data_IF_218435527181
#
_entry.id   IF_218435527181
#
_cell.length_a   1.000
_cell.length_b   1.000
_cell.length_c   1.000
_cell.angle_alpha   90.00
_cell.angle_beta   90.00
_cell.angle_gamma   90.00
#
_symmetry.space_group_name_H-M   'P 1'
#
loop_
_entity.id
_entity.type
_entity.pdbx_description
1 polymer ?
#
# COMPACT_ATOMS: atom_id res chain seq x y z
N UNK A 1 -34.56 1.47 17.82
CA UNK A 1 -34.19 1.79 16.44
C UNK A 1 -34.34 3.71 16.87
N UNK A 2 -33.19 4.39 17.13
CA UNK A 2 -33.45 5.48 16.27
C UNK A 2 -31.85 5.94 16.10
N UNK A 3 -32.14 6.67 14.47
CA UNK A 3 -31.29 7.60 13.66
C UNK A 3 -30.56 8.41 14.13
N UNK A 4 -29.00 7.77 14.50
CA UNK A 4 -27.94 8.84 14.59
C UNK A 4 -27.26 9.25 12.68
N UNK A 5 -27.80 9.90 12.15
CA UNK A 5 -26.89 10.52 11.14
C UNK A 5 -26.64 11.66 11.41
N UNK A 6 -25.56 11.85 12.13
CA UNK A 6 -24.36 12.75 12.24
C UNK A 6 -24.09 13.10 11.05
N UNK A 7 -24.98 14.15 10.26
CA UNK A 7 -24.70 14.99 9.17
C UNK A 7 -23.29 16.32 9.78
N UNK A 8 -21.81 15.89 10.04
CA UNK A 8 -20.99 16.53 9.75
C UNK A 8 -21.11 18.18 8.45
N UNK A 9 -21.42 19.21 9.56
CA UNK A 9 -21.64 20.47 8.41
C UNK A 9 -20.13 20.77 8.90
N UNK A 10 -19.34 20.76 7.77
CA UNK A 10 -18.12 21.58 7.72
C UNK A 10 -18.35 23.40 8.43
N UNK A 11 -18.01 23.83 9.48
CA UNK A 11 -17.82 25.40 9.67
C UNK A 11 -16.71 25.93 8.58
N UNK A 12 -16.54 26.67 7.44
CA UNK A 12 -15.65 27.08 6.80
C UNK A 12 -15.20 28.35 7.75
N UNK A 13 -13.90 27.96 8.04
CA UNK A 13 -13.37 29.20 8.83
C UNK A 13 -12.70 30.06 7.94
N UNK A 14 -12.60 30.90 7.46
CA UNK A 14 -12.08 31.71 7.11
C UNK A 14 -11.19 33.10 7.39
N UNK A 15 -10.22 33.69 7.07
CA UNK A 15 -9.99 34.84 7.89
C UNK A 15 -10.53 35.81 7.19
N UNK A 16 -9.94 37.04 8.03
CA UNK A 16 -11.43 38.45 7.99
C UNK A 16 -10.73 38.81 6.61
N UNK A 17 -9.77 38.43 5.80
CA UNK A 17 -9.50 38.57 4.85
C UNK A 17 -10.18 38.43 3.23
N UNK A 18 -11.07 36.96 3.78
CA UNK A 18 -11.57 36.24 2.63
C UNK A 18 -10.62 35.27 2.23
N UNK A 19 -9.57 35.21 2.87
CA UNK A 19 -8.43 33.47 2.22
C UNK A 19 -8.83 32.78 2.81
N UNK A 20 -8.72 31.20 2.26
CA UNK A 20 -9.12 30.42 2.58
C UNK A 20 -7.95 30.00 3.95
N UNK A 21 -8.22 29.48 5.25
CA UNK A 21 -7.24 29.47 6.04
C UNK A 21 -6.39 27.91 5.61
N UNK A 22 -5.56 27.22 5.64
CA UNK A 22 -4.51 26.09 5.38
C UNK A 22 -5.15 24.85 5.87
N UNK A 23 -6.12 25.12 7.11
CA UNK A 23 -7.01 24.01 7.51
C UNK A 23 -8.32 23.90 6.87
N UNK A 24 -9.20 24.91 6.40
CA UNK A 24 -9.22 25.21 5.53
C UNK A 24 -9.33 23.73 4.18
N UNK A 25 -8.35 24.55 3.58
CA UNK A 25 -7.67 23.71 2.57
C UNK A 25 -7.60 22.12 2.48
N UNK A 26 -7.21 22.38 3.33
CA UNK A 26 -6.62 20.41 4.04
C UNK A 26 -7.87 19.71 4.28
N UNK A 27 -9.08 20.18 4.50
CA UNK A 27 -10.42 19.74 4.81
C UNK A 27 -10.92 19.40 3.84
N UNK A 28 -11.24 20.87 2.49
CA UNK A 28 -11.59 20.53 1.49
C UNK A 28 -11.00 19.59 0.59
N UNK A 29 -9.74 19.36 0.45
CA UNK A 29 -8.52 18.24 -0.04
C UNK A 29 -8.97 16.90 0.26
N UNK A 30 -8.93 16.50 1.80
CA UNK A 30 -9.72 15.58 1.96
C UNK A 30 -11.36 14.90 1.80
N UNK A 31 -12.05 15.67 1.90
CA UNK A 31 -13.26 15.76 1.22
C UNK A 31 -13.25 15.17 -0.13
N UNK A 32 -12.35 16.27 -1.51
CA UNK A 32 -12.60 15.37 -2.43
C UNK A 32 -12.37 14.16 -2.29
N UNK A 33 -11.01 13.72 -1.53
CA UNK A 33 -10.38 12.54 -1.83
C UNK A 33 -11.35 11.29 -1.43
N UNK A 34 -11.52 11.93 -0.33
CA UNK A 34 -13.19 10.92 0.46
C UNK A 34 -14.03 10.24 -0.90
N UNK A 35 -14.30 11.34 -1.67
CA UNK A 35 -15.06 11.39 -2.81
C UNK A 35 -14.70 10.53 -3.67
N UNK A 36 -13.84 10.90 -4.30
CA UNK A 36 -12.39 10.05 -5.85
C UNK A 36 -12.74 8.73 -4.86
N UNK A 37 -12.33 8.39 -3.50
CA UNK A 37 -12.38 6.39 -3.11
C UNK A 37 -13.35 6.11 -3.13
N UNK A 38 -14.38 6.30 -2.89
CA UNK A 38 -15.67 6.38 -2.41
C UNK A 38 -16.20 5.58 -4.29
N UNK A 39 -15.95 6.60 -5.18
CA UNK A 39 -16.62 6.71 -6.56
C UNK A 39 -15.49 5.14 -7.42
N UNK A 40 -14.59 5.01 -6.47
CA UNK A 40 -13.90 3.86 -6.89
C UNK A 40 -13.79 2.51 -6.37
N UNK A 41 -15.50 2.54 -5.42
CA UNK A 41 -16.14 1.68 -4.53
C UNK A 41 -15.23 1.48 -2.88
N UNK A 42 -14.72 1.95 -2.57
CA UNK A 42 -14.16 2.08 -1.45
C UNK A 42 -14.74 2.59 -0.25
N UNK A 43 -14.74 1.99 0.94
CA UNK A 43 -15.00 1.90 2.31
C UNK A 43 -14.43 2.95 2.64
N UNK A 44 -14.21 4.38 3.17
CA UNK A 44 -13.85 5.20 3.36
C UNK A 44 -13.87 5.67 5.25
N UNK A 45 -12.97 6.06 5.99
CA UNK A 45 -13.09 5.92 7.22
C UNK A 45 -12.10 7.17 6.92
N UNK A 46 -12.16 8.08 7.36
CA UNK A 46 -11.54 9.83 7.61
C UNK A 46 -11.89 10.05 9.08
N UNK A 47 -10.57 9.76 9.65
CA UNK A 47 -10.52 10.01 11.09
C UNK A 47 -10.00 11.45 11.12
N UNK A 48 -9.42 12.30 10.31
CA UNK A 48 -8.84 13.83 10.10
C UNK A 48 -8.50 13.91 9.08
N UNK A 49 -8.63 15.28 8.53
CA UNK A 49 -7.88 15.94 7.43
C UNK A 49 -6.69 15.60 7.01
N UNK A 50 -5.93 14.75 8.13
CA UNK A 50 -4.62 14.19 7.89
C UNK A 50 -4.31 12.83 7.95
N UNK A 51 -5.46 12.06 8.31
CA UNK A 51 -5.58 10.23 7.70
C UNK A 51 -6.32 10.12 7.41
N UNK A 52 -6.52 9.33 6.55
CA UNK A 52 -7.43 8.56 5.70
C UNK A 52 -7.13 7.15 5.73
N UNK A 53 -8.41 6.22 6.54
CA UNK A 53 -8.51 4.54 5.68
C UNK A 53 -9.14 4.26 4.24
N UNK A 54 -8.89 3.51 3.60
CA UNK A 54 -9.96 3.07 2.73
C UNK A 54 -9.63 1.57 2.07
N UNK A 55 -10.97 0.85 2.22
CA UNK A 55 -10.70 -0.85 2.13
C UNK A 55 -11.53 -0.64 1.11
N UNK A 56 -11.06 -1.62 -0.14
CA UNK A 56 -12.10 -2.11 -1.01
C UNK A 56 -12.31 -3.71 -0.63
N UNK A 57 -13.17 -4.62 -1.46
CA UNK A 57 -13.32 -5.67 -1.46
C UNK A 57 -13.35 -6.51 -2.57
N UNK A 58 -12.17 -7.21 -2.72
CA UNK A 58 -12.01 -7.50 -4.06
C UNK A 58 -12.26 -9.51 -4.09
N UNK A 59 -13.42 -10.25 -4.34
CA UNK A 59 -13.91 -11.23 -3.81
C UNK A 59 -13.86 -11.78 -2.50
N UNK A 60 -12.75 -12.66 -2.09
CA UNK A 60 -12.41 -13.15 -0.92
C UNK A 60 -11.64 -12.39 0.18
N UNK A 61 -10.87 -11.30 -0.59
CA UNK A 61 -10.17 -10.55 0.55
C UNK A 61 -10.36 -9.60 0.20
N UNK A 62 -9.62 -8.86 1.09
CA UNK A 62 -9.89 -7.03 1.42
C UNK A 62 -8.52 -6.66 0.72
N UNK A 63 -8.19 -5.28 0.31
CA UNK A 63 -7.60 -4.39 -0.32
C UNK A 63 -7.08 -2.72 0.77
N UNK A 64 -6.72 -2.76 1.67
CA UNK A 64 -7.02 -1.94 2.42
C UNK A 64 -5.65 -0.75 2.44
N UNK A 65 -5.91 0.39 3.10
CA UNK A 65 -4.70 1.10 2.81
C UNK A 65 -5.09 2.04 3.76
N UNK A 66 -3.76 3.27 4.91
CA UNK A 66 -3.91 4.17 5.29
C UNK A 66 -2.76 4.80 4.32
N UNK A 67 -3.57 6.28 4.84
CA UNK A 67 -2.17 6.97 4.38
C UNK A 67 -2.45 8.52 5.50
N UNK A 68 -1.23 9.45 5.76
CA UNK A 68 -1.56 10.20 6.21
C UNK A 68 -0.89 11.35 6.04
N UNK A 69 -0.76 12.53 6.58
CA UNK A 69 0.20 13.56 6.42
C UNK A 69 1.01 14.10 7.41
N UNK A 70 2.30 14.23 6.28
CA UNK A 70 3.08 14.79 7.95
C UNK A 70 3.64 16.32 7.96
N UNK A 71 4.55 16.75 8.77
CA UNK A 71 4.05 18.22 9.04
C UNK A 71 5.05 18.78 7.99
N UNK A 72 5.42 18.31 7.27
CA UNK A 72 5.62 18.68 5.27
C UNK A 72 5.12 18.55 4.77
N UNK A 73 3.61 18.50 4.83
CA UNK A 73 2.80 18.36 3.74
C UNK A 73 3.35 17.25 2.84
N UNK A 74 3.40 15.97 3.25
CA UNK A 74 3.84 15.20 2.06
C UNK A 74 2.90 13.81 2.79
N UNK A 75 2.53 12.90 1.93
CA UNK A 75 1.91 11.82 2.12
C UNK A 75 2.19 10.66 2.23
N UNK A 76 2.27 9.71 3.20
CA UNK A 76 2.53 8.50 3.24
C UNK A 76 1.87 7.61 3.44
N UNK A 77 1.77 6.96 2.19
CA UNK A 77 0.67 5.78 1.93
C UNK A 77 1.43 4.41 2.45
N UNK A 78 0.51 3.41 3.14
CA UNK A 78 0.83 1.90 3.47
C UNK A 78 -0.02 0.87 3.19
N UNK A 79 -0.06 -0.35 2.41
CA UNK A 79 -1.02 -1.04 2.64
C UNK A 79 -1.26 -1.90 3.69
N UNK A 80 -2.42 -1.83 4.55
CA UNK A 80 -2.67 -2.67 5.46
C UNK A 80 -3.11 -4.25 5.33
N UNK A 81 -3.76 -4.02 3.90
CA UNK A 81 -4.54 -5.57 3.30
C UNK A 81 -4.42 -5.79 2.11
N UNK A 82 -4.31 -7.33 1.25
CA UNK A 82 -4.05 -8.48 2.01
C UNK A 82 -3.10 -8.46 3.31
N UNK A 83 -1.83 -7.74 2.89
CA UNK A 83 0.04 -8.04 3.83
C UNK A 83 0.38 -6.43 3.81
N UNK A 84 0.89 -6.01 4.72
CA UNK A 84 1.39 -4.38 5.56
C UNK A 84 2.38 -5.00 4.36
N UNK A 85 2.52 -3.52 3.66
CA UNK A 85 3.15 -3.22 2.78
C UNK A 85 3.57 -1.46 2.94
N UNK A 86 4.84 -0.74 2.92
CA UNK A 86 4.68 0.46 2.89
C UNK A 86 5.22 1.01 1.90
N UNK A 87 4.41 2.05 1.14
CA UNK A 87 4.72 1.74 -0.39
C UNK A 87 5.69 3.35 -0.53
N UNK A 88 5.76 4.72 -0.47
CA UNK A 88 6.30 5.79 -0.36
C UNK A 88 5.90 6.95 -0.24
N UNK A 89 6.20 7.56 -0.05
CA UNK A 89 6.24 9.52 0.38
C UNK A 89 5.85 10.06 -1.24
N UNK A 90 4.53 10.76 -0.78
CA UNK A 90 3.87 11.29 -2.52
C UNK A 90 4.06 12.93 -1.77
N UNK A 91 4.51 13.79 -2.62
CA UNK A 91 3.85 15.09 -3.37
C UNK A 91 2.64 15.68 -2.50
N UNK A 92 1.82 15.37 -3.54
CA UNK A 92 0.37 15.10 -3.44
C UNK A 92 -0.25 14.54 -3.44
N UNK A 93 -1.57 14.62 -3.50
CA UNK A 93 -2.79 13.91 -2.51
C UNK A 93 -3.50 13.20 -3.94
N UNK A 94 -3.17 13.52 -5.06
CA UNK A 94 -3.70 12.76 -6.50
C UNK A 94 -2.74 11.88 -6.75
N UNK A 95 -1.34 11.71 -6.72
CA UNK A 95 -0.44 10.82 -6.97
C UNK A 95 -0.90 9.34 -6.06
N UNK A 96 -1.09 9.73 -4.70
CA UNK A 96 -1.66 8.51 -3.57
C UNK A 96 -2.74 8.06 -4.19
N UNK A 97 -4.52 8.68 -4.86
CA UNK A 97 -5.22 8.33 -5.36
C UNK A 97 -5.42 7.22 -6.48
N UNK A 98 -4.24 8.15 -7.13
CA UNK A 98 -3.58 7.02 -8.51
C UNK A 98 -3.41 6.09 -8.25
N UNK A 99 -2.20 5.57 -7.30
CA UNK A 99 -1.42 4.67 -6.61
C UNK A 99 -2.38 3.96 -6.34
N UNK A 100 -3.28 4.23 -5.70
CA UNK A 100 -4.48 3.17 -5.17
C UNK A 100 -5.01 2.74 -6.61
N UNK A 101 -5.63 3.47 -7.15
CA UNK A 101 -6.19 3.09 -8.52
C UNK A 101 -5.73 2.25 -9.36
N UNK A 102 -3.87 2.09 -9.64
CA UNK A 102 -3.62 1.25 -10.11
C UNK A 102 -3.30 0.20 -9.27
N UNK A 103 -3.07 -0.13 -8.26
CA UNK A 103 -2.77 -1.16 -6.96
C UNK A 103 -4.67 -1.96 -7.00
N UNK A 104 -5.47 -1.26 -6.95
CA UNK A 104 -6.81 -1.62 -7.12
C UNK A 104 -7.34 -2.19 -8.75
N UNK A 105 -6.87 -1.91 -9.82
CA UNK A 105 -7.07 -2.39 -11.19
C UNK A 105 -5.99 -3.75 -11.09
N UNK A 106 -4.82 -3.99 -11.24
CA UNK A 106 -3.87 -5.10 -10.57
C UNK A 106 -4.60 -6.12 -9.82
N UNK A 107 -5.11 -5.65 -8.76
CA UNK A 107 -5.39 -6.63 -7.78
C UNK A 107 -6.51 -7.56 -8.08
N UNK A 108 -7.72 -6.62 -8.87
CA UNK A 108 -9.20 -6.97 -9.22
C UNK A 108 -8.15 -7.99 -10.55
N UNK A 109 -7.74 -8.03 -11.38
CA UNK A 109 -7.36 -8.44 -12.11
C UNK A 109 -6.45 -10.11 -12.23
N UNK A 110 -5.99 -9.90 -11.10
CA UNK A 110 -4.89 -10.82 -10.45
C UNK A 110 -6.54 -11.91 -9.55
N UNK A 111 -7.00 -11.10 -8.95
CA UNK A 111 -8.47 -11.68 -8.60
C UNK A 111 -9.00 -12.44 -9.71
N UNK A 112 -8.99 -12.75 -10.49
CA UNK A 112 -9.60 -13.68 -11.62
C UNK A 112 -8.60 -14.82 -11.82
N UNK A 113 -7.41 -14.65 -11.43
CA UNK A 113 -6.57 -16.07 -11.68
C UNK A 113 -6.54 -16.73 -10.13
N UNK A 114 -6.86 -18.42 -10.56
CA UNK A 114 -6.77 -19.14 -9.40
C UNK A 114 -5.52 -19.26 -8.34
N UNK A 115 -5.00 -18.06 -8.81
CA UNK A 115 -3.40 -18.31 -7.73
C UNK A 115 -3.41 -17.56 -7.22
N UNK A 116 -4.41 -16.70 -6.67
CA UNK A 116 -4.14 -14.83 -6.10
C UNK A 116 -4.51 -15.66 -4.89
N UNK A 117 -4.86 -16.50 -3.87
CA UNK A 117 -4.99 -16.91 -2.52
C UNK A 117 -3.29 -17.54 -2.53
N UNK A 118 -2.29 -18.06 -3.19
CA UNK A 118 -1.46 -18.80 -2.90
C UNK A 118 -0.13 -17.49 -3.04
N UNK A 119 -0.33 -16.43 -3.88
CA UNK A 119 0.26 -15.31 -4.24
C UNK A 119 -0.08 -14.27 -2.48
N UNK A 120 -1.04 -14.30 -2.26
CA UNK A 120 -1.15 -13.75 -0.74
C UNK A 120 -0.97 -14.29 0.26
N UNK A 121 -0.67 -15.76 0.30
CA UNK A 121 -0.20 -16.47 1.21
C UNK A 121 1.56 -16.22 1.52
N UNK A 122 2.19 -16.48 0.36
CA UNK A 122 3.50 -16.40 -0.12
C UNK A 122 4.27 -15.00 0.56
N UNK A 123 3.23 -13.64 0.41
CA UNK A 123 3.44 -12.89 0.87
C UNK A 123 3.69 -12.56 2.60
N UNK A 124 2.47 -13.01 3.07
CA UNK A 124 2.02 -13.43 4.43
C UNK A 124 3.29 -14.16 5.03
N UNK A 125 3.81 -14.76 4.60
CA UNK A 125 4.79 -15.74 4.77
C UNK A 125 6.07 -15.31 4.90
N UNK A 126 6.61 -14.42 3.79
CA UNK A 126 7.73 -13.38 3.86
C UNK A 126 7.42 -12.33 4.75
N UNK A 127 6.93 -11.93 5.21
CA UNK A 127 6.56 -10.79 6.37
C UNK A 127 6.68 -11.34 7.31
N UNK A 128 6.27 -12.95 7.67
CA UNK A 128 6.52 -12.98 9.05
C UNK A 128 8.25 -13.55 8.93
N UNK A 129 8.33 -13.78 7.80
CA UNK A 129 9.93 -14.77 7.88
C UNK A 129 10.83 -13.63 8.33
N UNK A 130 10.69 -12.57 7.48
CA UNK A 130 11.53 -11.39 7.83
C UNK A 130 11.12 -10.75 9.33
N UNK A 131 10.33 -10.57 9.80
CA UNK A 131 9.73 -10.38 10.99
C UNK A 131 10.27 -11.56 12.22
N UNK A 132 10.60 -12.65 11.90
CA UNK A 132 10.91 -13.89 12.60
C UNK A 132 12.65 -13.78 12.48
N UNK A 133 13.27 -13.54 11.39
CA UNK A 133 14.57 -12.74 11.33
C UNK A 133 15.45 -11.93 12.12
N UNK A 134 14.72 -10.74 12.05
CA UNK A 134 14.96 -9.72 12.49
C UNK A 134 15.05 -10.27 14.26
N UNK A 135 14.09 -10.73 14.74
CA UNK A 135 13.99 -11.19 15.93
C UNK A 135 15.37 -12.05 16.19
N UNK A 136 15.38 -12.97 15.42
CA UNK A 136 16.85 -13.95 15.64
C UNK A 136 18.02 -13.02 15.92
N UNK A 137 18.29 -12.05 15.16
CA UNK A 137 19.49 -11.17 15.12
C UNK A 137 19.43 -10.23 16.21
N UNK A 138 18.13 -9.78 16.84
CA UNK A 138 18.28 -8.96 18.01
C UNK A 138 18.53 -9.42 18.99
N UNK A 139 18.24 -10.94 19.44
CA UNK A 139 17.84 -11.81 20.67
C UNK A 139 18.58 -12.53 20.57
N UNK A 140 19.44 -13.11 19.61
CA UNK A 140 20.19 -14.22 19.21
C UNK A 140 21.46 -13.71 19.15
N UNK A 141 22.50 -14.37 19.44
CA UNK A 141 24.00 -14.52 19.01
C UNK A 141 24.17 -15.12 17.65
N UNK A 142 24.08 -15.42 16.59
CA UNK A 142 24.01 -15.78 15.28
C UNK A 142 25.54 -15.93 14.66
N UNK A 143 26.08 -17.30 14.44
CA UNK A 143 27.22 -17.47 13.68
C UNK A 143 27.31 -17.50 12.40
N UNK A 144 28.52 -16.75 11.60
CA UNK A 144 28.44 -16.45 10.36
C UNK A 144 27.90 -17.66 9.52
N UNK A 145 28.02 -18.85 9.81
CA UNK A 145 27.37 -19.84 8.89
C UNK A 145 25.98 -20.12 8.60
N UNK A 146 25.32 -19.35 9.53
CA UNK A 146 23.66 -19.80 9.89
C UNK A 146 23.49 -18.43 8.44
N UNK A 147 23.88 -17.30 8.87
CA UNK A 147 23.41 -16.30 7.54
C UNK A 147 23.87 -16.42 6.62
N UNK A 148 25.24 -17.31 6.26
CA UNK A 148 24.92 -17.36 4.82
C UNK A 148 24.20 -18.52 4.16
N UNK A 149 24.42 -19.20 5.00
CA UNK A 149 22.90 -20.40 4.35
C UNK A 149 21.76 -19.56 3.83
N UNK A 150 20.94 -18.76 5.14
CA UNK A 150 19.93 -17.98 4.63
C UNK A 150 20.01 -17.43 3.69
N UNK A 151 21.26 -16.51 3.31
CA UNK A 151 21.36 -15.57 2.12
C UNK A 151 21.27 -16.76 0.64
N UNK A 152 21.84 -18.47 0.67
CA UNK A 152 21.70 -18.90 -0.24
C UNK A 152 20.41 -19.34 -0.73
N UNK A 153 19.82 -19.38 0.79
CA UNK A 153 18.40 -19.32 0.53
C UNK A 153 17.38 -18.16 -0.48
N UNK A 154 17.77 -17.27 -0.13
CA UNK A 154 17.04 -16.03 -0.86
C UNK A 154 17.73 -15.97 -2.15
N UNK A 155 19.23 -16.46 -2.54
CA UNK A 155 18.96 -16.46 -3.92
C UNK A 155 18.46 -17.19 -4.46
N UNK A 156 17.80 -18.67 -4.29
CA UNK A 156 17.20 -19.69 -5.08
C UNK A 156 16.13 -18.99 -5.16
N UNK A 157 15.75 -18.11 -3.95
CA UNK A 157 14.01 -17.08 -4.24
C UNK A 157 14.46 -16.56 -5.39
N UNK A 158 15.13 -15.68 -5.60
CA UNK A 158 15.26 -14.31 -6.39
C UNK A 158 15.08 -15.97 -8.13
N UNK A 159 16.05 -16.51 -7.80
CA UNK A 159 16.58 -17.45 -9.35
C UNK A 159 14.68 -17.90 -9.42
N UNK A 160 14.02 -18.39 -8.28
CA UNK A 160 12.80 -18.75 -9.39
C UNK A 160 11.81 -17.57 -9.81
N UNK A 161 12.24 -16.39 -9.18
CA UNK A 161 11.09 -15.42 -9.85
C UNK A 161 11.63 -15.17 -10.90
N UNK A 162 12.99 -15.15 -11.10
CA UNK A 162 13.58 -14.87 -12.58
C UNK A 162 12.61 -16.08 -13.63
N UNK A 163 12.75 -17.01 -13.15
CA UNK A 163 12.29 -18.02 -14.07
C UNK A 163 10.78 -17.82 -14.63
N UNK A 164 10.33 -17.43 -13.07
CA UNK A 164 8.53 -17.21 -13.40
C UNK A 164 8.33 -16.26 -14.44
N UNK A 165 9.29 -15.45 -14.32
CA UNK A 165 9.11 -14.01 -15.35
C UNK A 165 9.21 -14.24 -16.73
N UNK A 166 10.21 -15.47 -16.57
CA UNK A 166 10.47 -15.60 -18.08
C UNK A 166 9.84 -16.51 -18.64
N UNK A 167 8.83 -17.61 -17.51
CA UNK A 167 7.95 -18.39 -18.17
C UNK A 167 6.25 -17.89 -18.29
N UNK A 168 6.34 -16.60 -17.44
CA UNK A 168 4.55 -16.10 -17.63
C UNK A 168 4.42 -14.83 -18.86
N UNK A 169 3.71 -14.92 -19.06
CA UNK A 169 2.49 -13.73 -20.17
C UNK A 169 2.44 -12.27 -19.19
N UNK A 170 2.55 -11.46 -19.90
CA UNK A 170 2.49 -9.88 -18.82
C UNK A 170 1.12 -9.27 -19.25
N UNK A 171 0.76 -8.80 -18.28
CA UNK A 171 -0.34 -9.04 -17.91
C UNK A 171 -1.00 -7.20 -18.40
N UNK A 172 0.09 -6.40 -18.11
CA UNK A 172 -0.34 -4.97 -18.03
C UNK A 172 0.95 -4.14 -18.64
N UNK A 173 0.99 -3.46 -20.23
CA UNK A 173 1.45 -2.86 -20.26
C UNK A 173 2.18 -1.34 -19.91
N UNK A 174 1.62 -0.97 -19.15
CA UNK A 174 1.94 0.46 -18.45
C UNK A 174 3.61 0.44 -17.59
N UNK A 175 4.04 0.36 -17.98
CA UNK A 175 5.47 0.19 -17.71
C UNK A 175 5.82 -1.07 -16.38
N UNK A 176 7.11 -1.60 -16.45
CA UNK A 176 7.69 -2.51 -15.26
C UNK A 176 7.48 -2.03 -14.10
N UNK A 177 6.76 -2.73 -13.24
CA UNK A 177 6.93 -2.15 -12.12
C UNK A 177 8.52 -2.16 -11.95
N UNK A 178 9.09 -0.49 -11.26
CA UNK A 178 10.20 -0.42 -11.23
C UNK A 178 11.05 -1.17 -10.26
N UNK A 179 10.29 -2.01 -9.17
CA UNK A 179 10.58 -3.00 -8.37
C UNK A 179 11.38 -4.09 -8.84
N UNK A 180 10.18 -4.61 -9.62
CA UNK A 180 10.82 -5.82 -10.17
C UNK A 180 11.99 -5.50 -11.29
N UNK A 181 11.93 -4.51 -12.22
CA UNK A 181 13.40 -4.54 -12.80
C UNK A 181 14.36 -4.02 -11.63
N UNK A 182 14.08 -3.37 -10.80
CA UNK A 182 15.46 -3.13 -9.95
C UNK A 182 15.80 -4.73 -9.38
N UNK A 183 14.69 -5.38 -8.79
CA UNK A 183 15.31 -6.82 -8.96
C UNK A 183 16.38 -7.75 -9.90
N UNK A 184 15.38 -7.71 -10.23
CA UNK A 184 16.45 -8.24 -12.02
C UNK A 184 17.45 -8.28 -12.59
N UNK A 185 17.59 -6.64 -12.50
CA UNK A 185 19.02 -6.19 -13.01
C UNK A 185 20.13 -6.26 -11.47
N UNK A 186 19.82 -6.79 -10.41
CA UNK A 186 20.37 -6.86 -9.42
C UNK A 186 20.97 -8.13 -9.65
N UNK A 187 22.94 -7.97 -9.70
CA UNK A 187 23.58 -9.26 -10.36
C UNK A 187 23.26 -10.13 -8.71
N UNK A 188 23.58 -11.57 -9.05
CA UNK A 188 23.60 -12.12 -8.17
C UNK A 188 24.87 -12.69 -7.84
N UNK A 189 25.49 -12.22 -6.99
CA UNK A 189 27.05 -12.32 -6.40
C UNK A 189 27.60 -14.10 -6.10
#
# INVERSE_FOLDING_TARGET
>A
MPKYSRTYRPTRSYTTSGVLTQASYLEMEAEQHEMKLRQMGGEVLQLSAKCCYVRFHIGEFKLSYVYNINRSNRYFLERLKPYPLPLKEYENEDDVIEMIRLDLEHFQNAAKSKNITSFIKINQELNRTAKAFEDLFLYYNVETFHTDTILQKLDEIKDEIRKTVDDSERLFDDGEPCSLIQFLETPVK
#
